data_IF_824121634631
#
_entry.id   IF_824121634631
#
_cell.length_a   1.000
_cell.length_b   1.000
_cell.length_c   1.000
_cell.angle_alpha   90.00
_cell.angle_beta   90.00
_cell.angle_gamma   90.00
#
_symmetry.space_group_name_H-M   'P 1'
#
loop_
_entity.id
_entity.type
_entity.pdbx_description
1 polymer ?
#
# COMPACT_ATOMS: atom_id res chain seq x y z
N UNK A 1 -4.24 -23.64 9.35
CA UNK A 1 -3.91 -22.07 8.97
C UNK A 1 -5.15 -22.13 7.55
N UNK A 2 -5.61 -20.79 8.18
CA UNK A 2 -6.58 -20.27 7.02
C UNK A 2 -6.23 -20.27 5.86
N UNK A 3 -6.82 -20.48 5.14
CA UNK A 3 -6.13 -19.55 3.26
C UNK A 3 -6.32 -17.97 3.51
N UNK A 4 -7.18 -17.66 4.01
CA UNK A 4 -7.08 -16.21 4.52
C UNK A 4 -5.80 -15.75 5.77
N UNK A 5 -5.44 -16.40 6.51
CA UNK A 5 -4.18 -16.05 7.02
C UNK A 5 -2.87 -16.34 6.07
N UNK A 6 -3.05 -17.49 5.14
CA UNK A 6 -2.10 -17.39 4.21
C UNK A 6 -1.48 -16.08 3.15
N UNK A 7 -3.03 -15.82 3.14
CA UNK A 7 -3.03 -14.82 1.92
C UNK A 7 -2.34 -13.67 2.43
N UNK A 8 -2.69 -13.55 3.72
CA UNK A 8 -2.54 -12.19 4.69
C UNK A 8 -0.79 -12.45 4.28
N UNK A 9 -0.11 -13.52 5.04
CA UNK A 9 1.33 -13.42 4.92
C UNK A 9 1.81 -13.31 3.80
N UNK A 10 1.31 -14.23 2.60
CA UNK A 10 1.93 -13.55 1.02
C UNK A 10 2.14 -11.81 1.08
N UNK A 11 0.90 -11.38 1.54
CA UNK A 11 0.47 -10.03 1.15
C UNK A 11 2.00 -9.46 1.99
N UNK A 12 1.90 -9.87 3.20
CA UNK A 12 3.27 -8.90 3.84
C UNK A 12 4.39 -8.79 3.40
N UNK A 13 4.81 -10.03 2.90
CA UNK A 13 5.91 -10.31 2.46
C UNK A 13 6.03 -9.48 0.83
N UNK A 14 5.15 -9.72 0.53
CA UNK A 14 5.28 -8.79 -1.09
C UNK A 14 5.23 -7.42 -0.79
N UNK A 15 4.63 -6.98 0.48
CA UNK A 15 4.66 -5.44 0.71
C UNK A 15 6.86 -5.23 1.18
N UNK A 16 7.08 -6.23 2.04
CA UNK A 16 8.51 -6.23 2.54
C UNK A 16 9.18 -5.95 1.23
N UNK A 17 9.02 -7.00 0.05
CA UNK A 17 9.81 -6.98 -1.28
C UNK A 17 9.56 -5.61 -1.79
N UNK A 18 8.59 -5.18 -2.06
CA UNK A 18 8.30 -3.35 -2.58
C UNK A 18 8.84 -2.62 -2.13
N UNK A 19 9.35 -2.48 -0.73
CA UNK A 19 10.28 -2.09 0.07
C UNK A 19 11.78 -2.06 -0.23
N UNK A 20 11.68 -3.51 -0.58
CA UNK A 20 13.44 -3.40 -0.53
C UNK A 20 14.04 -3.24 -1.92
N UNK A 21 12.90 -3.31 -3.17
CA UNK A 21 12.77 -2.75 -4.69
C UNK A 21 12.86 -1.14 -4.45
N UNK A 22 12.20 -0.65 -3.85
CA UNK A 22 12.00 1.18 -4.15
C UNK A 22 13.33 1.55 -4.60
N UNK A 23 12.82 2.54 -5.73
CA UNK A 23 13.54 3.02 -6.19
C UNK A 23 13.66 4.52 -5.33
N UNK A 24 15.18 4.89 -4.45
CA UNK A 24 15.46 6.03 -4.37
C UNK A 24 15.87 7.59 -4.60
N UNK A 25 16.77 6.88 -6.09
CA UNK A 25 17.06 7.61 -6.58
C UNK A 25 18.98 7.71 -6.63
N UNK A 26 19.41 7.27 -5.31
CA UNK A 26 20.75 6.88 -5.08
C UNK A 26 20.91 5.30 -4.42
N UNK A 27 20.04 4.41 -4.24
CA UNK A 27 20.22 3.02 -4.28
C UNK A 27 20.90 3.18 -2.80
N UNK A 28 21.19 3.68 -1.78
CA UNK A 28 21.97 3.46 -0.97
C UNK A 28 21.31 2.68 0.29
N UNK A 29 22.06 1.71 1.33
CA UNK A 29 21.10 1.04 2.01
C UNK A 29 20.05 1.95 2.81
N UNK A 30 21.02 2.97 3.10
CA UNK A 30 20.29 4.06 4.23
C UNK A 30 19.50 4.81 3.81
N UNK A 31 18.88 5.25 2.41
CA UNK A 31 17.91 5.34 2.08
C UNK A 31 16.62 5.13 2.50
N UNK A 32 15.19 6.23 2.68
CA UNK A 32 13.98 5.59 3.34
C UNK A 32 13.54 5.20 2.06
N UNK A 33 12.87 4.24 2.41
CA UNK A 33 11.88 3.26 1.53
C UNK A 33 10.68 2.96 1.83
N UNK A 34 9.77 3.17 1.29
CA UNK A 34 8.30 2.63 1.25
C UNK A 34 8.10 1.48 0.84
N UNK A 35 6.93 0.54 1.05
CA UNK A 35 6.75 -0.79 0.18
C UNK A 35 5.25 -0.91 -0.04
N UNK A 36 4.22 -1.06 -0.27
CA UNK A 36 3.26 -1.92 -0.45
C UNK A 36 2.61 -3.16 -1.41
N UNK A 37 1.46 -3.47 -0.76
CA UNK A 37 1.06 -4.65 -1.91
C UNK A 37 -0.14 -4.53 -1.71
N UNK A 38 -0.69 -4.74 -2.54
CA UNK A 38 -2.37 -5.04 -2.74
C UNK A 38 -2.91 -6.52 -3.02
N UNK A 39 -4.18 -7.05 -2.56
CA UNK A 39 -4.67 -8.03 -2.70
C UNK A 39 -5.79 -7.65 -3.16
N UNK A 40 -5.96 -8.61 -4.77
CA UNK A 40 -7.05 -8.31 -5.26
C UNK A 40 -8.28 -9.30 -5.19
N UNK A 41 -9.49 -9.02 -5.68
CA UNK A 41 -10.61 -9.98 -5.47
C UNK A 41 -10.13 -11.44 -6.02
N UNK A 42 -9.49 -11.54 -7.31
CA UNK A 42 -9.12 -12.74 -7.65
C UNK A 42 -8.10 -13.43 -6.87
N UNK A 43 -7.34 -12.47 -5.87
CA UNK A 43 -6.70 -13.46 -5.59
C UNK A 43 -5.45 -13.28 -5.36
N UNK A 44 -5.03 -12.53 -6.20
CA UNK A 44 -3.10 -12.33 -6.99
C UNK A 44 -2.69 -11.08 -6.47
N UNK A 45 -1.86 -10.69 -5.91
CA UNK A 45 -0.97 -9.82 -5.25
C UNK A 45 -0.20 -9.44 -6.32
N UNK A 46 -0.35 -7.69 -6.10
CA UNK A 46 1.00 -6.92 -6.60
C UNK A 46 1.54 -6.22 -5.92
N UNK A 47 2.88 -6.31 -5.86
CA UNK A 47 3.99 -5.14 -4.77
C UNK A 47 4.32 -4.07 -5.78
N UNK A 48 4.85 -3.19 -4.74
CA UNK A 48 5.72 -2.11 -5.35
C UNK A 48 6.60 -1.20 -4.42
N UNK A 49 7.62 -0.53 -4.56
CA UNK A 49 8.34 0.46 -3.62
C UNK A 49 7.82 1.64 -4.13
N UNK A 50 8.11 2.93 -3.62
CA UNK A 50 8.10 4.07 -4.18
C UNK A 50 8.88 4.17 -5.56
N UNK A 51 8.52 5.09 -6.28
CA UNK A 51 9.62 5.54 -7.29
C UNK A 51 9.67 6.94 -7.54
N UNK A 52 10.93 7.41 -6.80
CA UNK A 52 11.40 8.66 -6.73
C UNK A 52 12.10 9.24 -8.04
N UNK A 53 11.52 10.92 -7.80
CA UNK A 53 11.86 11.48 -9.00
C UNK A 53 12.45 12.78 -8.50
N UNK A 54 13.55 13.04 -8.84
CA UNK A 54 14.29 14.67 -8.80
C UNK A 54 13.86 15.68 -9.22
N UNK A 55 12.61 15.52 -9.64
CA UNK A 55 11.49 16.96 -9.80
C UNK A 55 10.50 16.35 -8.13
N UNK A 56 10.79 15.87 -7.27
CA UNK A 56 9.99 15.59 -6.14
C UNK A 56 8.73 15.25 -5.73
N UNK A 57 7.84 16.43 -6.66
CA UNK A 57 6.09 16.34 -6.78
C UNK A 57 5.97 14.97 -8.03
N UNK A 58 6.93 14.54 -8.57
CA UNK A 58 6.87 13.69 -9.45
C UNK A 58 6.93 12.00 -8.84
N UNK A 59 8.03 12.00 -8.03
CA UNK A 59 7.50 10.87 -7.01
C UNK A 59 6.37 10.30 -6.79
N UNK A 60 6.43 8.56 -7.07
CA UNK A 60 5.75 8.19 -7.11
C UNK A 60 5.24 6.89 -5.34
N UNK A 61 4.47 7.47 -4.50
CA UNK A 61 4.02 6.44 -3.86
C UNK A 61 4.09 5.21 -3.66
N UNK A 62 4.26 4.24 -3.03
CA UNK A 62 4.27 2.68 -3.01
C UNK A 62 3.02 2.20 -3.06
N UNK A 63 1.77 2.90 -2.53
CA UNK A 63 0.39 2.93 -2.50
C UNK A 63 0.35 2.68 -4.02
N UNK A 64 0.67 3.71 -4.71
CA UNK A 64 0.28 4.43 -6.23
C UNK A 64 0.49 3.36 -6.81
N UNK A 65 2.21 3.25 -7.07
CA UNK A 65 2.53 1.93 -7.76
C UNK A 65 2.07 0.99 -7.75
N UNK A 66 1.63 0.08 -6.61
CA UNK A 66 1.06 -0.83 -6.36
C UNK A 66 -0.61 -0.90 -6.80
N UNK A 67 -1.54 0.13 -7.07
CA UNK A 67 -2.69 -0.12 -7.47
C UNK A 67 -2.63 -0.19 -9.25
N UNK A 68 -1.09 0.76 -9.70
CA UNK A 68 -0.83 0.73 -11.16
C UNK A 68 -0.52 -0.32 -11.52
N UNK A 69 0.65 -0.99 -10.66
CA UNK A 69 0.84 -2.69 -11.34
C UNK A 69 -0.48 -3.54 -11.19
N UNK A 70 -1.19 -3.76 -9.97
CA UNK A 70 -2.57 -4.22 -10.20
C UNK A 70 -3.22 -4.07 -11.85
N UNK A 71 -3.29 -2.76 -12.30
CA UNK A 71 -4.02 -1.80 -13.17
C UNK A 71 -3.40 -2.48 -14.73
N UNK A 72 -2.34 -2.74 -14.57
CA UNK A 72 -1.58 -2.93 -15.13
C UNK A 72 -1.82 -4.15 -15.94
N UNK A 73 -2.50 -5.36 -14.92
CA UNK A 73 -3.21 -6.76 -15.27
C UNK A 73 -4.54 -6.67 -15.31
N UNK A 74 -5.05 -5.75 -15.39
CA UNK A 74 -6.76 -6.05 -15.40
C UNK A 74 -7.64 -5.94 -14.08
N UNK A 75 -6.70 -5.60 -13.20
CA UNK A 75 -7.02 -5.61 -11.70
C UNK A 75 -7.54 -4.25 -10.88
N UNK A 76 -8.64 -4.25 -10.90
CA UNK A 76 -9.34 -3.19 -10.12
C UNK A 76 -9.88 -3.26 -8.84
N UNK A 77 -10.40 -4.24 -8.30
CA UNK A 77 -11.09 -4.78 -7.19
C UNK A 77 -9.55 -5.23 -6.72
N UNK A 78 -9.85 -4.30 -5.28
CA UNK A 78 -8.54 -4.73 -4.25
C UNK A 78 -9.20 -4.96 -3.15
N UNK A 79 -9.10 -5.52 -2.30
CA UNK A 79 -9.50 -5.81 -0.91
C UNK A 79 -9.06 -5.78 0.06
N UNK A 80 -7.71 -6.05 0.13
CA UNK A 80 -6.46 -5.13 0.98
C UNK A 80 -5.68 -4.61 0.49
N UNK A 81 -4.53 -3.88 1.23
CA UNK A 81 -3.09 -3.34 1.02
C UNK A 81 -2.86 -3.23 2.17
N UNK A 82 -1.08 -3.95 1.87
CA UNK A 82 -0.35 -3.82 2.98
C UNK A 82 1.09 -2.84 3.02
N UNK A 83 1.11 -2.13 3.94
CA UNK A 83 1.88 -0.94 3.60
C UNK A 83 3.35 -0.92 4.62
N UNK A 84 4.50 -0.20 4.47
CA UNK A 84 5.76 -0.66 5.08
C UNK A 84 6.35 0.83 4.76
N UNK A 85 7.35 0.57 5.47
CA UNK A 85 8.38 1.30 5.62
C UNK A 85 9.88 1.27 6.39
N UNK A 86 11.03 1.85 5.89
CA UNK A 86 11.89 1.85 6.89
C UNK A 86 12.12 2.46 8.12
N UNK A 87 11.24 3.71 7.45
CA UNK A 87 10.95 4.69 8.67
C UNK A 87 10.52 4.45 9.54
N UNK A 88 11.12 3.91 11.37
CA UNK A 88 10.20 3.68 12.19
C UNK A 88 11.23 5.15 12.97
N UNK A 89 10.48 6.27 13.06
CA UNK A 89 11.38 7.43 13.49
C UNK A 89 11.71 7.63 15.62
N UNK A 90 11.46 6.10 15.52
CA UNK A 90 12.08 5.83 16.93
C UNK A 90 10.70 6.38 17.50
N UNK A 91 9.41 6.34 17.20
CA UNK A 91 8.04 5.65 17.43
C UNK A 91 8.04 4.78 17.23
N UNK A 92 6.61 3.86 17.85
CA UNK A 92 6.01 3.32 17.46
C UNK A 92 4.96 3.29 16.45
N UNK A 93 4.64 4.39 16.20
CA UNK A 93 3.94 4.88 15.09
C UNK A 93 3.73 4.39 13.77
N UNK A 94 2.45 3.39 13.26
CA UNK A 94 2.39 3.42 11.79
C UNK A 94 2.45 4.36 11.02
N UNK A 95 3.26 3.64 9.67
CA UNK A 95 3.33 4.53 8.42
C UNK A 95 2.01 4.31 7.90
N UNK A 96 1.55 5.59 7.79
CA UNK A 96 -0.45 5.67 7.01
C UNK A 96 -0.02 6.04 6.09
N UNK A 97 -1.01 6.08 5.14
CA UNK A 97 -1.03 6.19 3.90
C UNK A 97 -1.33 7.83 3.82
N UNK A 98 -0.49 8.41 2.85
CA UNK A 98 -0.95 10.08 2.94
C UNK A 98 -2.35 10.44 2.19
N UNK A 99 -2.78 11.33 2.28
CA UNK A 99 -4.11 12.27 1.86
C UNK A 99 -4.61 11.53 0.21
N UNK A 100 -3.21 12.08 -0.38
CA UNK A 100 -3.49 11.28 -2.04
C UNK A 100 -3.18 10.11 -2.49
N UNK A 101 -2.77 9.13 -1.25
CA UNK A 101 -3.10 7.76 -1.88
C UNK A 101 -4.43 7.50 -1.05
N UNK A 102 -4.94 7.78 0.07
CA UNK A 102 -6.40 7.36 0.74
C UNK A 102 -7.35 8.29 -0.55
N UNK A 103 -6.95 9.20 -1.00
CA UNK A 103 -8.03 9.42 -2.41
C UNK A 103 -8.19 8.45 -3.49
N UNK A 104 -6.97 7.84 -3.76
CA UNK A 104 -6.72 6.70 -5.02
C UNK A 104 -7.64 5.42 -4.42
N UNK A 105 -7.38 5.29 -2.92
CA UNK A 105 -7.85 4.15 -1.96
C UNK A 105 -9.61 4.13 -2.23
N UNK A 106 -9.77 5.47 -1.89
CA UNK A 106 -11.55 6.05 -1.81
C UNK A 106 -11.87 5.96 -3.23
N UNK A 107 -11.37 5.84 -4.10
CA UNK A 107 -12.00 6.34 -6.25
C UNK A 107 -11.94 4.29 -5.78
N UNK A 108 -10.98 3.76 -5.81
CA UNK A 108 -11.13 2.66 -5.48
C UNK A 108 -12.50 1.30 -5.14
N UNK A 109 -12.84 2.13 -3.70
CA UNK A 109 -14.14 1.77 -3.03
C UNK A 109 -15.32 2.07 -3.84
N UNK A 110 -15.52 3.07 -4.67
CA UNK A 110 -16.27 3.71 -5.12
C UNK A 110 -16.45 2.79 -6.34
N UNK A 111 -15.22 2.29 -6.69
CA UNK A 111 -15.79 1.20 -8.37
C UNK A 111 -15.79 0.12 -7.67
N UNK A 112 -15.46 -0.84 -6.93
CA UNK A 112 -15.14 -2.34 -6.39
C UNK A 112 -16.12 -2.40 -5.36
N UNK A 113 -16.85 -1.13 -4.41
CA UNK A 113 -18.12 -1.42 -3.59
C UNK A 113 -17.01 -2.40 -2.61
N UNK A 114 -15.93 -2.62 -2.36
CA UNK A 114 -15.27 -3.26 -1.05
C UNK A 114 -14.86 -2.43 -0.16
N UNK A 115 -15.05 -2.48 1.07
CA UNK A 115 -14.29 -1.67 2.21
C UNK A 115 -13.34 -2.56 2.29
N UNK A 116 -11.67 -1.66 1.67
CA UNK A 116 -10.36 -2.58 1.63
C UNK A 116 -10.08 -2.43 3.01
N UNK A 117 -9.37 -3.93 3.75
CA UNK A 117 -8.95 -3.69 4.70
C UNK A 117 -7.03 -3.07 4.41
N UNK A 118 -6.98 -2.48 5.63
CA UNK A 118 -5.14 -1.53 5.20
C UNK A 118 -4.66 -2.39 6.69
N UNK A 119 -3.52 -3.05 6.13
CA UNK A 119 -2.23 -3.21 6.93
C UNK A 119 -1.59 -2.52 6.91
N UNK A 120 -1.31 -1.88 8.45
CA UNK A 120 0.10 -1.38 8.26
C UNK A 120 1.40 -1.99 9.36
N UNK A 121 2.22 -1.78 8.53
CA UNK A 121 3.87 -3.12 8.69
C UNK A 121 4.85 -1.89 9.42
N UNK A 122 5.43 -2.72 10.61
CA UNK A 122 6.59 -2.27 10.71
C UNK A 122 7.51 -2.77 9.15
N UNK A 123 8.65 -2.07 9.80
CA UNK A 123 10.12 -2.50 8.60
C UNK A 123 10.11 -3.82 8.23
N UNK A 124 9.83 -5.08 9.59
CA UNK A 124 10.11 -6.67 9.63
C UNK A 124 8.94 -6.99 8.63
N UNK A 125 8.00 -6.51 8.79
CA UNK A 125 6.34 -7.14 8.35
C UNK A 125 5.07 -7.50 9.23
N UNK A 126 6.28 -7.07 10.58
CA UNK A 126 4.77 -6.83 12.16
C UNK A 126 3.70 -5.84 11.81
N UNK A 127 2.70 -6.72 12.34
CA UNK A 127 1.13 -5.81 11.97
C UNK A 127 1.05 -5.06 12.98
N UNK A 128 1.21 -3.73 13.03
CA UNK A 128 1.31 -2.68 13.60
C UNK A 128 -0.32 -2.05 14.26
N UNK A 129 -1.03 -2.15 13.16
CA UNK A 129 -2.48 -1.52 12.88
C UNK A 129 -3.13 -2.52 11.70
N UNK A 130 -4.30 -2.44 11.74
CA UNK A 130 -5.56 -3.07 11.05
C UNK A 130 -6.83 -2.02 10.88
N UNK A 131 -6.98 -1.29 9.57
CA UNK A 131 -8.00 -0.64 9.34
C UNK A 131 -8.62 -0.84 8.44
N UNK A 132 -10.16 -0.82 8.27
CA UNK A 132 -11.11 -0.23 7.12
C UNK A 132 -11.05 1.10 6.60
N UNK A 133 -10.98 1.07 5.35
CA UNK A 133 -10.82 2.13 4.62
C UNK A 133 -11.53 3.33 4.73
N UNK A 134 -13.51 2.57 4.86
CA UNK A 134 -14.52 3.92 5.21
C UNK A 134 -13.82 4.80 6.88
N UNK A 135 -12.96 3.43 7.63
CA UNK A 135 -13.06 4.08 8.91
C UNK A 135 -11.97 5.36 8.94
N UNK A 136 -10.96 5.59 7.89
CA UNK A 136 -10.13 6.71 8.11
C UNK A 136 -10.09 7.66 6.75
N UNK A 137 -11.69 7.50 6.19
CA UNK A 137 -11.82 8.49 4.87
C UNK A 137 -12.73 9.66 5.74
N UNK A 138 -12.39 10.75 5.42
CA UNK A 138 -13.23 11.97 6.17
C UNK A 138 -13.71 12.80 5.10
N UNK A 139 -15.09 13.39 4.81
CA UNK A 139 -15.36 13.85 3.80
C UNK A 139 -15.12 13.73 2.58
N UNK A 140 -15.12 12.49 2.20
CA UNK A 140 -14.92 12.00 0.71
C UNK A 140 -14.95 12.85 -0.57
N UNK A 141 -14.35 13.20 -1.61
CA UNK A 141 -14.60 13.50 -2.57
C UNK A 141 -13.93 12.73 -3.76
N UNK A 142 -14.67 12.25 -5.44
CA UNK A 142 -16.44 12.73 -5.71
C UNK A 142 -17.21 11.25 -4.34
N UNK A 143 -18.16 11.99 -3.91
CA UNK A 143 -19.59 10.64 -3.56
C UNK A 143 -19.74 9.17 -4.21
N UNK A 144 -19.84 9.07 -5.77
CA UNK A 144 -19.83 8.48 -6.69
C UNK A 144 -19.14 8.44 -8.35
N UNK A 145 -19.28 7.41 -8.43
CA UNK A 145 -18.46 7.73 -9.60
C UNK A 145 -19.46 6.83 -10.96
#
# INVERSE_FOLDING_TARGET
>A
MSIISQMEKDLIKAALEGMRNAFTGTNKPEDLRFGAAVLTKKGNIYSSGQYYSDTYSLTLHAEQSALAHAAAHGEYEIVAIAITGNETLGTNDSIYPCHMCKQLLWESYLRSKVNMEILLLDEKGRVLERLKLLDVINYPWPKEV
#
